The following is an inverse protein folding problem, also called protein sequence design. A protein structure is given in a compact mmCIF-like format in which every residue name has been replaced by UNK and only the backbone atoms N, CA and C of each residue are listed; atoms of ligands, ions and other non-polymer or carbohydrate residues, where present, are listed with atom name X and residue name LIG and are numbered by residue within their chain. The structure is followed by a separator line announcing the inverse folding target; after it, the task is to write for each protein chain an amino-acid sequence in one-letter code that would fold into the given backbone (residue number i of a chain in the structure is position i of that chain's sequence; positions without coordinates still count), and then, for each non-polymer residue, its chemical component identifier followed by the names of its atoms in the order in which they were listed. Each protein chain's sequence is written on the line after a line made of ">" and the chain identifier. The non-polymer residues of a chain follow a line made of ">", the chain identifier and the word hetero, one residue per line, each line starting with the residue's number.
data_IF_431650980328
#
_entry.id   IF_431650980328
#
_cell.length_a   1.000
_cell.length_b   1.000
_cell.length_c   1.000
_cell.angle_alpha   90.00
_cell.angle_beta   90.00
_cell.angle_gamma   90.00
#
_symmetry.space_group_name_H-M   'P 1'
#
loop_
_entity.id
_entity.type
_entity.pdbx_description
1 polymer ?
#
# COMPACT_ATOMS: atom_id res chain seq x y z
N UNK A 1 14.10 6.96 22.72
CA UNK A 1 14.62 8.15 21.83
C UNK A 1 13.45 7.38 20.73
N UNK A 2 13.41 8.86 20.08
CA UNK A 2 11.93 9.59 19.12
C UNK A 2 12.31 10.38 17.74
N UNK A 3 11.75 8.93 16.85
CA UNK A 3 12.84 9.26 15.83
C UNK A 3 11.22 9.76 14.73
N UNK A 4 11.47 10.89 14.22
CA UNK A 4 10.55 11.51 12.82
C UNK A 4 10.75 10.45 11.78
N UNK A 5 9.74 9.44 11.14
CA UNK A 5 9.76 9.46 9.85
C UNK A 5 10.99 8.92 8.81
N UNK A 6 12.27 8.97 9.58
CA UNK A 6 13.41 8.84 8.64
C UNK A 6 13.84 7.29 8.89
N UNK A 7 13.35 6.09 8.93
CA UNK A 7 13.98 5.23 9.39
C UNK A 7 14.96 4.41 8.24
N UNK A 8 15.69 5.52 7.42
CA UNK A 8 16.48 4.94 6.91
C UNK A 8 17.90 5.08 7.71
N UNK A 9 19.01 4.13 7.77
CA UNK A 9 19.82 4.12 8.12
C UNK A 9 20.20 3.87 9.42
N UNK A 10 19.25 3.52 9.96
CA UNK A 10 19.31 3.43 11.93
C UNK A 10 19.09 2.20 12.23
N UNK A 11 20.29 1.18 12.55
CA UNK A 11 20.13 0.23 13.22
C UNK A 11 20.40 0.19 14.72
N UNK A 12 19.23 -0.22 15.39
CA UNK A 12 19.36 -0.80 16.43
C UNK A 12 19.28 -2.27 17.08
N UNK A 13 20.67 -2.92 17.13
CA UNK A 13 20.62 -3.78 17.26
C UNK A 13 20.93 -4.24 18.96
N UNK A 14 20.47 -5.71 18.99
CA UNK A 14 20.41 -6.44 20.34
C UNK A 14 19.21 -5.39 21.68
N UNK A 15 20.39 -4.87 22.61
CA UNK A 15 19.46 -3.93 23.80
C UNK A 15 19.18 -2.48 23.57
N UNK A 16 19.67 -2.61 21.94
CA UNK A 16 19.07 -1.02 21.24
C UNK A 16 18.16 -0.66 21.31
N UNK A 17 16.86 -1.60 20.78
CA UNK A 17 15.54 -1.29 20.89
C UNK A 17 14.62 -2.54 21.36
N UNK A 18 14.31 -2.07 22.55
CA UNK A 18 13.62 -3.59 23.64
C UNK A 18 11.88 -3.18 23.36
N UNK A 19 12.06 -1.58 23.06
CA UNK A 19 10.44 -1.33 23.25
C UNK A 19 10.35 -0.60 22.32
N UNK A 20 9.69 -1.14 20.51
CA UNK A 20 9.00 0.28 19.37
C UNK A 20 7.59 1.02 20.11
N UNK A 21 7.56 2.41 19.85
CA UNK A 21 6.44 2.98 20.06
C UNK A 21 6.43 3.55 18.83
N UNK A 22 5.31 3.08 17.69
CA UNK A 22 5.00 3.72 16.40
C UNK A 22 3.79 4.70 16.86
N UNK A 23 4.05 5.83 16.32
CA UNK A 23 2.47 6.97 17.17
C UNK A 23 2.20 7.32 15.07
N UNK A 24 1.14 6.32 15.26
CA UNK A 24 0.28 7.09 13.73
C UNK A 24 0.75 6.54 12.79
N UNK A 25 -0.23 6.87 11.63
CA UNK A 25 0.49 6.53 10.07
C UNK A 25 2.14 7.39 9.91
N UNK A 26 2.90 6.59 9.16
CA UNK A 26 4.17 7.24 8.54
C UNK A 26 4.06 8.36 7.44
N UNK A 27 3.79 9.45 7.95
CA UNK A 27 3.25 10.66 6.99
C UNK A 27 5.05 10.79 6.31
N UNK A 28 5.53 10.77 5.09
CA UNK A 28 6.54 11.21 4.31
C UNK A 28 6.49 10.19 2.92
N UNK A 29 5.24 10.62 2.51
CA UNK A 29 5.03 10.25 1.31
C UNK A 29 5.13 11.92 0.02
N UNK A 30 6.05 11.71 -0.78
CA UNK A 30 6.59 12.52 -1.95
C UNK A 30 4.92 12.97 -2.66
N UNK A 31 5.19 14.12 -3.36
CA UNK A 31 4.58 14.74 -4.07
C UNK A 31 4.01 13.63 -5.36
N UNK A 32 4.76 12.89 -5.39
CA UNK A 32 4.97 11.99 -7.00
C UNK A 32 3.95 10.90 -6.36
N UNK A 33 4.49 10.38 -4.93
CA UNK A 33 3.96 9.07 -4.09
C UNK A 33 2.08 9.46 -4.44
N UNK A 34 1.57 10.94 -3.24
CA UNK A 34 0.13 10.90 -3.15
C UNK A 34 -0.48 11.12 -4.62
N UNK A 35 0.57 11.78 -5.37
CA UNK A 35 -0.13 11.63 -6.86
C UNK A 35 -0.88 9.93 -7.40
N UNK A 36 0.52 9.61 -7.34
CA UNK A 36 0.19 7.79 -7.73
C UNK A 36 -0.76 7.28 -7.13
N UNK A 37 -1.02 7.46 -5.78
CA UNK A 37 -1.83 7.05 -4.54
C UNK A 37 -3.26 7.22 -5.60
N UNK A 38 -3.78 8.71 -5.67
CA UNK A 38 -4.57 9.24 -5.94
C UNK A 38 -5.50 9.14 -7.53
N UNK A 39 -4.24 8.01 -8.04
CA UNK A 39 -4.34 7.69 -9.65
C UNK A 39 -4.75 6.49 -9.53
N UNK A 40 -3.77 5.48 -9.21
CA UNK A 40 -3.53 3.82 -9.48
C UNK A 40 -4.72 3.56 -8.32
N UNK A 41 -5.78 4.12 -7.76
CA UNK A 41 -6.19 3.38 -6.23
C UNK A 41 -5.64 3.15 -5.14
N UNK A 42 -6.18 2.85 -4.20
CA UNK A 42 -5.66 2.55 -2.81
C UNK A 42 -4.92 1.25 -2.49
N UNK A 43 -5.06 0.24 -3.22
CA UNK A 43 -4.22 -0.71 -3.30
C UNK A 43 -2.66 -0.56 -3.37
N UNK A 44 -2.27 0.67 -3.88
CA UNK A 44 -0.86 1.14 -4.31
C UNK A 44 -0.10 1.67 -2.35
N UNK A 45 -0.85 2.53 -2.01
CA UNK A 45 -1.14 3.16 -1.17
C UNK A 45 -0.65 2.05 -0.03
N UNK A 46 -1.98 1.44 0.19
CA UNK A 46 -2.14 0.52 1.22
C UNK A 46 -0.77 -0.40 1.10
N UNK A 47 -0.20 -0.67 0.03
CA UNK A 47 1.22 -2.00 -0.13
C UNK A 47 1.96 -0.88 0.40
N UNK A 48 2.31 0.39 -0.54
CA UNK A 48 3.53 1.02 0.11
C UNK A 48 3.84 1.52 2.02
N UNK A 49 2.40 1.95 2.54
CA UNK A 49 2.01 1.74 4.31
C UNK A 49 2.34 0.47 4.78
N UNK A 50 2.04 -0.47 4.45
CA UNK A 50 2.25 -2.13 4.51
C UNK A 50 3.63 -2.11 4.44
N UNK A 51 4.50 -1.93 3.38
CA UNK A 51 5.89 -1.84 3.72
C UNK A 51 6.26 -1.03 4.50
N UNK A 52 6.13 0.08 4.66
CA UNK A 52 6.73 0.74 5.59
C UNK A 52 6.31 0.75 7.46
N UNK A 53 4.97 -0.05 7.66
CA UNK A 53 4.95 -0.45 8.91
C UNK A 53 5.62 -1.80 9.10
N UNK A 54 5.76 -2.48 8.38
CA UNK A 54 6.82 -3.99 8.19
C UNK A 54 8.13 -3.25 8.28
N UNK A 55 8.39 -2.21 7.57
CA UNK A 55 9.70 -2.08 7.64
C UNK A 55 10.46 -1.49 9.37
N UNK A 56 8.72 -0.50 10.02
CA UNK A 56 9.41 -0.07 11.37
C UNK A 56 9.14 -1.27 11.86
N UNK A 57 8.33 -2.07 11.98
CA UNK A 57 8.40 -3.37 13.28
C UNK A 57 9.95 -3.91 12.97
N UNK A 58 10.29 -4.63 11.98
CA UNK A 58 11.04 -4.80 11.48
C UNK A 58 12.67 -4.16 11.78
N UNK A 59 12.51 -3.00 12.10
CA UNK A 59 13.69 -2.62 13.18
C UNK A 59 14.02 -2.70 14.49
N UNK A 60 12.56 -3.60 15.15
CA UNK A 60 12.90 -3.97 16.62
C UNK A 60 13.72 -5.14 16.51
N UNK A 61 14.00 -6.09 15.62
CA UNK A 61 14.08 -7.36 15.81
C UNK A 61 14.98 -8.05 14.33
N UNK A 62 16.23 -8.41 14.97
CA UNK A 62 16.70 -9.22 13.87
C UNK A 62 17.30 -10.13 14.49
N UNK A 63 17.16 -11.60 13.63
CA UNK A 63 17.40 -12.53 13.77
C UNK A 63 16.54 -13.42 14.59
N UNK A 64 16.58 -14.76 14.39
CA UNK A 64 15.57 -15.85 15.06
C UNK A 64 15.75 -15.64 16.93
N UNK A 65 16.62 -14.91 17.23
CA UNK A 65 17.21 -14.80 18.94
C UNK A 65 16.74 -13.44 19.16
N UNK A 66 16.45 -12.59 18.65
CA UNK A 66 16.22 -11.44 18.93
C UNK A 66 15.28 -11.35 19.43
N UNK A 67 14.29 -10.04 19.74
CA UNK A 67 12.70 -9.54 20.68
C UNK A 67 12.83 -8.33 21.10
N UNK A 68 11.71 -8.03 20.69
CA UNK A 68 11.09 -6.49 20.81
C UNK A 68 9.71 -6.26 21.45
N UNK A 69 9.28 -5.78 21.98
CA UNK A 69 7.79 -5.12 22.22
C UNK A 69 7.72 -3.82 21.53
N UNK A 70 6.42 -4.25 20.66
CA UNK A 70 6.02 -2.96 19.40
C UNK A 70 4.53 -2.55 19.84
N UNK A 71 4.62 -1.50 20.27
CA UNK A 71 3.16 -0.63 20.67
C UNK A 71 2.99 -0.09 19.46
N UNK A 72 1.68 -0.01 19.00
CA UNK A 72 1.01 0.80 17.80
C UNK A 72 0.11 1.79 18.46
N UNK A 73 0.09 2.57 18.37
CA UNK A 73 -0.61 3.89 18.79
C UNK A 73 -1.19 5.07 17.61
N UNK A 74 -1.92 5.77 17.92
CA UNK A 74 -2.83 6.64 17.38
C UNK A 74 -3.87 6.01 15.72
N UNK A 75 -5.02 6.91 16.28
CA UNK A 75 -6.37 6.69 15.75
C UNK A 75 -6.21 5.72 14.47
N UNK A 76 -4.88 6.65 13.23
CA UNK A 76 -5.15 6.64 11.74
C UNK A 76 -4.18 5.57 11.72
N UNK A 77 -3.26 4.55 12.56
CA UNK A 77 -2.19 3.78 12.61
C UNK A 77 -3.46 2.69 12.71
N UNK A 78 -4.41 2.52 13.66
CA UNK A 78 -4.87 1.23 14.07
C UNK A 78 -6.32 1.53 13.30
N UNK A 79 -6.83 2.48 12.98
CA UNK A 79 -7.78 2.34 11.57
C UNK A 79 -7.87 2.00 10.24
N UNK A 80 -6.40 1.86 10.11
CA UNK A 80 -5.73 1.39 9.19
C UNK A 80 -5.38 0.28 8.94
N UNK A 81 -5.00 -0.40 10.00
CA UNK A 81 -4.78 -1.34 10.69
C UNK A 81 -5.78 -2.61 10.33
N UNK A 82 -7.06 -1.61 11.04
CA UNK A 82 -8.15 -2.49 11.36
C UNK A 82 -9.30 -2.51 10.10
N UNK A 83 -8.53 -2.76 8.78
CA UNK A 83 -9.04 -3.15 7.62
C UNK A 83 -8.71 -3.82 7.28
N UNK A 84 -9.38 -4.93 7.02
CA UNK A 84 -9.37 -5.97 6.44
C UNK A 84 -8.35 -6.18 5.11
N UNK A 85 -9.40 -5.07 4.25
CA UNK A 85 -8.55 -4.77 2.85
C UNK A 85 -6.79 -4.35 2.59
N UNK A 86 -6.78 -3.89 3.97
CA UNK A 86 -4.96 -3.20 4.31
C UNK A 86 -4.24 -4.16 5.09
N UNK A 87 -4.73 -5.34 5.58
CA UNK A 87 -4.05 -6.47 6.13
C UNK A 87 -3.74 -7.21 5.39
N UNK A 88 -3.95 -7.53 4.17
CA UNK A 88 -4.06 -7.85 2.89
C UNK A 88 -2.71 -7.95 2.21
N UNK A 89 -2.07 -6.52 2.48
CA UNK A 89 -0.88 -6.11 1.84
C UNK A 89 0.65 -6.55 2.88
N UNK A 90 0.31 -6.94 4.19
CA UNK A 90 1.02 -7.20 5.23
C UNK A 90 1.74 -8.91 4.76
N UNK A 91 2.40 -9.35 5.62
CA UNK A 91 2.89 -10.68 5.76
C UNK A 91 2.09 -11.42 6.40
N UNK A 92 2.22 -12.92 6.15
CA UNK A 92 1.28 -13.61 7.30
C UNK A 92 2.07 -13.53 8.52
N UNK A 93 3.25 -13.16 9.14
CA UNK A 93 3.52 -12.97 10.42
C UNK A 93 3.66 -11.52 10.70
N UNK A 94 2.79 -10.85 10.16
CA UNK A 94 3.19 -9.97 10.43
C UNK A 94 0.76 -9.06 11.50
N UNK A 95 0.16 -10.05 10.33
CA UNK A 95 -0.91 -10.46 10.49
C UNK A 95 -1.17 -11.25 11.57
N UNK A 96 -0.35 -12.11 11.87
CA UNK A 96 -0.83 -12.69 12.90
C UNK A 96 -0.23 -12.51 14.53
N UNK A 97 1.38 -11.73 14.18
CA UNK A 97 1.42 -10.36 15.39
C UNK A 97 0.60 -9.58 15.73
N UNK A 98 -0.28 -8.75 14.54
CA UNK A 98 -1.32 -8.04 14.92
C UNK A 98 -2.46 -8.60 15.63
N UNK A 99 -3.38 -9.68 14.82
CA UNK A 99 -4.22 -10.64 15.44
C UNK A 99 -3.66 -10.43 17.34
N UNK A 100 -2.56 -11.47 17.34
CA UNK A 100 -2.37 -11.64 18.60
C UNK A 100 -2.24 -10.13 19.70
N UNK A 101 -1.71 -9.21 19.18
CA UNK A 101 -1.82 -7.92 19.84
C UNK A 101 -3.09 -7.30 19.54
N UNK A 102 -4.09 -7.72 19.07
CA UNK A 102 -5.00 -6.94 19.09
C UNK A 102 -6.35 -7.92 20.24
N UNK A 103 -5.85 -9.21 20.31
CA UNK A 103 -6.61 -10.02 21.02
C UNK A 103 -5.89 -9.42 22.50
N UNK A 104 -4.83 -9.52 23.15
CA UNK A 104 -3.78 -8.78 24.15
C UNK A 104 -4.53 -7.54 24.54
N UNK A 105 -4.77 -7.00 23.41
CA UNK A 105 -5.18 -5.61 23.75
C UNK A 105 -6.89 -5.54 24.07
N UNK A 106 -7.35 -6.80 23.38
CA UNK A 106 -8.44 -6.58 24.20
C UNK A 106 -9.32 -6.90 25.74
N UNK A 107 -8.64 -7.69 26.24
CA UNK A 107 -7.88 -8.02 27.89
C UNK A 107 -7.40 -7.21 28.21
N UNK A 108 -6.80 -6.46 28.25
CA UNK A 108 -5.91 -5.27 28.83
C UNK A 108 -6.58 -4.38 28.99
N UNK A 109 -7.24 -3.67 29.94
CA UNK A 109 -8.15 -2.65 30.29
C UNK A 109 -7.33 -1.22 31.57
N UNK A 110 -6.17 -1.61 32.08
CA UNK A 110 -5.89 -0.70 32.95
C UNK A 110 -4.26 -0.26 32.36
N UNK A 111 -3.59 0.56 32.62
CA UNK A 111 -2.43 1.56 31.99
C UNK A 111 -0.94 0.00 32.95
N UNK A 112 -1.73 -0.46 33.99
CA UNK A 112 -0.96 -1.61 34.84
C UNK A 112 -1.10 -2.81 34.09
N UNK A 113 -2.16 -3.32 33.53
CA UNK A 113 -2.07 -4.29 32.50
C UNK A 113 -1.32 -4.29 31.45
N UNK A 114 -1.38 -3.08 30.57
CA UNK A 114 -0.01 -2.98 29.61
C UNK A 114 1.05 -3.11 30.22
N UNK A 115 1.58 -2.27 31.26
CA UNK A 115 2.79 -2.52 31.48
C UNK A 115 3.35 -4.18 31.81
N UNK A 116 2.17 -5.05 32.96
CA UNK A 116 2.72 -6.27 33.06
C UNK A 116 2.71 -6.86 31.65
N UNK A 117 1.67 -6.68 30.76
CA UNK A 117 1.74 -7.24 29.47
C UNK A 117 3.31 -7.34 28.32
N UNK A 118 3.36 -5.84 28.69
CA UNK A 118 4.91 -5.07 27.95
C UNK A 118 6.19 -6.18 28.68
N UNK A 119 5.96 -6.26 30.23
CA UNK A 119 7.31 -6.77 30.61
C UNK A 119 7.02 -8.43 30.37
N UNK A 120 5.85 -9.31 30.22
CA UNK A 120 5.77 -10.47 29.86
C UNK A 120 6.95 -10.54 28.74
N UNK A 121 6.40 -9.64 27.47
CA UNK A 121 7.25 -10.23 25.84
C UNK A 121 8.82 -9.63 26.55
N UNK A 122 9.30 -8.37 27.54
CA UNK A 122 10.64 -8.48 27.48
C UNK A 122 11.46 -9.06 28.38
N UNK A 123 10.69 -9.93 29.63
CA UNK A 123 11.18 -10.77 30.31
C UNK A 123 11.54 -12.36 30.08
N UNK A 124 10.91 -12.46 28.25
CA UNK A 124 10.56 -13.54 27.83
C UNK A 124 9.77 -14.32 28.47
N UNK A 125 9.13 -14.21 29.26
CA UNK A 125 8.71 -15.29 29.68
C UNK A 125 8.20 -16.49 29.27
N UNK A 126 7.75 -18.05 29.62
CA UNK A 126 8.51 -19.30 28.91
C UNK A 126 6.83 -19.29 28.67
N UNK A 127 5.58 -19.00 28.75
CA UNK A 127 4.25 -19.33 28.31
C UNK A 127 3.96 -18.27 27.30
N UNK A 128 4.69 -17.40 27.03
CA UNK A 128 4.03 -16.15 26.04
C UNK A 128 4.70 -16.54 25.32
N UNK A 129 6.49 -17.05 24.77
CA UNK A 129 7.52 -17.49 24.38
C UNK A 129 7.35 -18.83 23.43
N UNK A 130 6.28 -19.83 23.57
CA UNK A 130 5.62 -20.85 23.31
C UNK A 130 4.47 -20.51 22.52
N UNK A 131 3.67 -19.30 23.19
CA UNK A 131 2.39 -19.58 22.13
C UNK A 131 2.39 -18.74 21.28
N UNK A 132 3.56 -17.67 20.88
CA UNK A 132 4.37 -16.53 19.94
C UNK A 132 4.46 -17.41 19.12
N UNK A 133 5.59 -18.70 19.39
CA UNK A 133 6.05 -19.51 18.51
C UNK A 133 5.19 -20.38 17.74
N UNK A 134 4.36 -21.09 18.67
CA UNK A 134 3.18 -21.94 17.90
C UNK A 134 2.19 -21.38 16.66
N UNK A 135 1.55 -20.14 17.11
CA UNK A 135 1.08 -19.11 16.43
C UNK A 135 1.37 -18.72 14.82
N UNK A 136 2.67 -18.19 15.00
CA UNK A 136 3.93 -17.68 14.07
C UNK A 136 4.26 -19.27 13.07
N UNK A 137 4.30 -20.36 14.21
CA UNK A 137 4.33 -21.56 12.88
C UNK A 137 3.26 -21.86 11.98
N UNK A 138 1.71 -22.03 12.66
CA UNK A 138 0.84 -22.07 11.97
C UNK A 138 0.67 -20.99 10.79
N UNK A 139 1.56 -19.80 10.87
CA UNK A 139 1.42 -19.32 10.00
C UNK A 139 2.28 -18.75 8.87
N UNK A 140 3.36 -20.01 8.92
CA UNK A 140 4.22 -19.93 7.81
C UNK A 140 3.54 -20.05 6.91
N UNK A 141 3.02 -20.11 6.02
CA UNK A 141 2.76 -19.62 4.38
C UNK A 141 3.06 -18.64 4.58
N UNK A 142 4.02 -18.01 3.51
CA UNK A 142 3.95 -17.39 2.42
C UNK A 142 3.00 -16.78 1.71
N UNK A 143 2.88 -14.79 1.77
CA UNK A 143 2.03 -15.17 0.61
C UNK A 143 2.26 -15.03 -0.37
N UNK A 144 0.96 -15.06 -1.20
CA UNK A 144 1.63 -15.58 -2.42
C UNK A 144 2.37 -14.21 -3.15
N UNK A 145 3.48 -14.51 -4.10
CA UNK A 145 3.45 -13.19 -4.46
C UNK A 145 3.15 -12.99 -5.61
N UNK A 146 2.47 -11.42 -6.26
CA UNK A 146 2.18 -10.81 -6.79
C UNK A 146 2.57 -11.20 -8.33
N UNK A 147 3.10 -11.86 -9.22
CA UNK A 147 3.79 -12.28 -10.19
C UNK A 147 3.58 -11.08 -11.16
N UNK A 148 2.42 -11.05 -11.25
CA UNK A 148 1.46 -9.79 -12.30
C UNK A 148 1.52 -8.14 -11.81
N UNK A 149 2.12 -7.93 -10.63
CA UNK A 149 2.65 -6.74 -9.77
C UNK A 149 4.06 -6.59 -10.20
N UNK A 150 4.98 -7.53 -10.07
CA UNK A 150 6.22 -7.93 -10.34
C UNK A 150 6.51 -7.40 -11.96
N UNK A 151 5.90 -8.17 -13.11
CA UNK A 151 6.11 -7.97 -14.23
C UNK A 151 5.87 -6.52 -14.51
N UNK A 152 5.02 -5.90 -14.40
CA UNK A 152 4.15 -4.50 -14.73
C UNK A 152 6.05 -3.66 -13.84
N UNK A 153 6.25 -3.88 -12.79
CA UNK A 153 6.96 -2.95 -12.09
C UNK A 153 8.47 -3.25 -13.07
N UNK A 154 8.91 -4.51 -13.62
CA UNK A 154 9.74 -4.97 -14.37
C UNK A 154 9.98 -4.18 -15.68
N UNK A 155 8.92 -4.51 -16.69
CA UNK A 155 8.41 -3.31 -17.69
C UNK A 155 8.01 -1.84 -17.58
N UNK A 156 7.63 -1.37 -16.11
CA UNK A 156 7.81 0.10 -15.96
C UNK A 156 9.28 0.62 -15.80
N UNK A 157 9.99 -0.40 -15.02
CA UNK A 157 11.53 -0.01 -15.17
C UNK A 157 12.62 0.22 -16.24
N UNK A 158 11.77 -1.04 -16.96
CA UNK A 158 12.23 -1.24 -18.38
C UNK A 158 12.33 -0.32 -19.51
N UNK A 159 10.90 -0.09 -19.06
CA UNK A 159 10.39 1.74 -20.31
C UNK A 159 11.51 2.56 -19.58
N UNK A 160 11.15 3.24 -18.27
CA UNK A 160 12.18 4.45 -17.75
C UNK A 160 13.44 4.18 -18.04
N UNK A 161 14.57 3.15 -18.08
CA UNK A 161 15.48 2.90 -19.00
C UNK A 161 15.66 3.20 -20.24
N UNK A 162 14.64 2.61 -21.12
CA UNK A 162 14.64 3.49 -22.47
C UNK A 162 14.55 4.77 -22.73
N UNK A 163 13.61 5.58 -21.84
CA UNK A 163 13.39 6.75 -21.65
C UNK A 163 14.91 7.34 -21.65
N UNK A 164 15.46 7.17 -20.21
CA UNK A 164 16.66 8.04 -20.03
C UNK A 164 17.73 7.53 -21.00
N UNK A 165 18.01 6.69 -21.80
CA UNK A 165 18.66 6.71 -22.71
C UNK A 165 18.33 7.10 -24.32
N UNK A 166 17.12 7.72 -24.12
CA UNK A 166 16.58 8.75 -25.07
C UNK A 166 15.97 7.54 -26.28
N UNK A 167 15.80 6.50 -26.02
CA UNK A 167 15.11 5.38 -27.18
C UNK A 167 13.22 5.37 -26.40
N UNK A 168 13.08 6.42 -26.84
CA UNK A 168 11.66 7.06 -26.77
C UNK A 168 10.69 6.10 -26.94
N UNK A 169 10.81 6.02 -28.80
CA UNK A 169 9.75 5.36 -29.20
C UNK A 169 9.81 3.44 -28.55
N UNK A 170 10.84 2.96 -28.19
CA UNK A 170 11.00 1.53 -27.62
C UNK A 170 10.24 2.09 -26.14
N UNK A 171 10.24 2.65 -25.19
CA UNK A 171 10.04 2.78 -24.23
C UNK A 171 8.32 2.91 -24.37
N UNK A 172 7.94 3.86 -25.35
CA UNK A 172 6.98 3.90 -25.57
C UNK A 172 5.66 2.36 -25.83
N UNK A 173 6.41 1.37 -26.75
CA UNK A 173 5.95 0.08 -26.81
C UNK A 173 6.38 -0.86 -26.43
N UNK A 174 7.12 -0.51 -25.10
CA UNK A 174 6.83 -1.20 -23.80
C UNK A 174 5.75 -1.29 -23.19
N UNK A 175 5.03 0.03 -22.54
CA UNK A 175 4.16 0.01 -22.64
C UNK A 175 2.95 0.55 -23.03
N UNK A 176 2.79 0.15 -24.28
CA UNK A 176 1.52 -0.05 -25.12
C UNK A 176 1.23 -2.06 -24.97
N UNK A 177 2.95 -2.32 -25.09
CA UNK A 177 2.97 -3.99 -24.88
C UNK A 177 2.28 -3.98 -23.83
N UNK A 178 2.26 -3.84 -22.50
CA UNK A 178 1.41 -4.19 -21.06
C UNK A 178 0.34 -3.89 -21.08
N UNK A 179 -0.15 -2.44 -21.49
CA UNK A 179 -1.41 -1.64 -21.78
C UNK A 179 -2.28 -3.13 -22.42
N UNK A 180 -1.83 -3.14 -23.76
CA UNK A 180 -2.29 -4.07 -24.78
C UNK A 180 -2.54 -5.96 -23.28
N UNK A 181 -1.92 -6.02 -22.08
CA UNK A 181 -2.11 -7.35 -21.95
C UNK A 181 -3.25 -7.86 -21.37
N UNK A 182 -3.63 -8.80 -21.73
CA UNK A 182 -4.65 -9.64 -21.28
C UNK A 182 -5.45 -9.68 -19.65
N UNK A 183 -3.55 -9.71 -19.11
CA UNK A 183 -3.92 -10.22 -17.07
C UNK A 183 -3.93 -8.58 -16.92
N UNK A 184 -4.01 -7.57 -17.26
CA UNK A 184 -4.47 -6.36 -17.00
C UNK A 184 -5.36 -5.67 -17.36
N UNK A 185 -6.52 -6.30 -18.64
CA UNK A 185 -7.85 -6.10 -18.72
C UNK A 185 -8.56 -5.59 -17.43
N UNK A 186 -8.45 -6.68 -16.45
CA UNK A 186 -9.60 -6.57 -15.04
C UNK A 186 -8.88 -4.93 -14.19
N UNK A 187 -7.66 -4.81 -14.44
CA UNK A 187 -7.04 -3.55 -13.56
C UNK A 187 -7.26 -2.00 -14.26
N UNK A 188 -8.11 -1.64 -14.83
CA UNK A 188 -8.38 -0.64 -15.47
C UNK A 188 -7.56 0.94 -15.11
N UNK A 189 -7.28 0.53 -13.61
CA UNK A 189 -6.63 1.62 -12.89
C UNK A 189 -4.82 1.48 -13.09
N UNK A 190 -4.71 0.49 -13.34
CA UNK A 190 -2.97 0.27 -13.26
C UNK A 190 -3.00 0.21 -15.26
N UNK A 191 -3.68 0.05 -15.85
CA UNK A 191 -4.05 0.21 -17.42
C UNK A 191 -3.57 1.89 -17.71
N UNK A 192 -4.67 2.71 -17.18
CA UNK A 192 -5.13 3.93 -17.35
C UNK A 192 -3.64 4.75 -16.50
N UNK A 193 -2.96 4.24 -15.25
CA UNK A 193 -1.68 4.71 -15.07
C UNK A 193 -0.39 4.39 -15.78
N UNK A 194 -0.20 3.09 -16.55
CA UNK A 194 0.75 3.06 -17.69
C UNK A 194 0.43 3.98 -18.76
N UNK A 195 -1.07 3.78 -19.50
CA UNK A 195 -0.99 5.08 -20.35
C UNK A 195 -0.60 6.68 -20.08
N UNK A 196 -0.56 7.24 -18.71
CA UNK A 196 -0.43 8.38 -18.42
C UNK A 196 1.42 7.90 -18.22
N UNK A 197 2.04 7.43 -18.05
CA UNK A 197 3.05 7.48 -18.28
C UNK A 197 3.45 7.13 -20.00
N UNK A 198 2.96 6.29 -20.57
CA UNK A 198 3.40 6.55 -22.10
C UNK A 198 3.19 7.72 -22.81
N UNK A 199 2.11 8.76 -21.98
CA UNK A 199 1.25 10.01 -22.75
C UNK A 199 3.03 10.87 -22.27
N UNK A 200 3.14 11.31 -21.28
CA UNK A 200 4.55 11.84 -20.66
C UNK A 200 5.61 11.77 -21.80
N UNK A 201 6.30 10.16 -22.18
CA UNK A 201 7.14 9.84 -23.18
C UNK A 201 6.70 10.42 -24.44
N UNK A 202 5.17 10.47 -24.73
CA UNK A 202 5.02 10.87 -26.30
C UNK A 202 4.88 12.88 -26.33
N UNK A 203 4.75 13.33 -25.26
CA UNK A 203 5.06 14.66 -24.92
C UNK A 203 5.93 14.90 -25.04
N UNK A 204 7.37 14.07 -24.85
CA UNK A 204 8.56 14.08 -24.86
C UNK A 204 9.31 14.57 -25.88
N UNK A 205 8.87 13.59 -26.90
CA UNK A 205 9.37 13.57 -28.41
C UNK A 205 8.31 14.28 -29.30
N UNK A 206 7.65 15.25 -28.91
CA UNK A 206 6.74 16.06 -29.11
C UNK A 206 5.54 15.31 -30.12
N UNK A 207 5.38 14.28 -29.86
CA UNK A 207 4.18 13.78 -30.34
C UNK A 207 3.26 14.25 -29.80
N UNK A 208 2.12 14.96 -30.15
CA UNK A 208 1.18 15.94 -29.53
C UNK A 208 -0.01 14.92 -29.46
N UNK A 209 -0.24 14.54 -30.89
CA UNK A 209 -1.52 13.10 -30.95
C UNK A 209 -1.37 12.33 -30.23
N UNK A 210 -0.50 11.66 -30.27
CA UNK A 210 -0.06 10.19 -29.02
C UNK A 210 -0.63 10.48 -28.05
N UNK A 211 0.83 11.60 -27.08
CA UNK A 211 0.42 12.07 -26.07
C UNK A 211 -1.04 12.73 -26.15
N UNK A 212 -1.96 13.47 -26.16
CA UNK A 212 -3.24 13.51 -26.59
C UNK A 212 -4.31 11.98 -26.26
N UNK A 213 -3.87 11.61 -27.05
CA UNK A 213 -4.55 10.20 -27.18
C UNK A 213 -4.60 9.01 -26.21
N UNK A 214 -3.55 9.04 -25.14
CA UNK A 214 -2.58 8.40 -24.16
C UNK A 214 -3.33 8.64 -22.69
N UNK A 215 -3.51 10.40 -22.57
CA UNK A 215 -3.61 11.53 -21.48
C UNK A 215 -5.15 11.31 -21.58
N UNK A 216 -6.03 11.55 -22.09
CA UNK A 216 -7.22 11.17 -22.66
C UNK A 216 -8.29 10.14 -22.10
N UNK A 217 -7.02 8.99 -22.49
CA UNK A 217 -7.30 7.41 -21.90
C UNK A 217 -7.37 7.38 -20.63
N UNK A 218 -6.37 7.83 -20.21
CA UNK A 218 -5.82 7.60 -18.44
C UNK A 218 -6.73 8.44 -18.23
N UNK A 219 -7.11 9.45 -17.99
CA UNK A 219 -7.95 10.86 -17.69
C UNK A 219 -9.39 10.19 -17.72
N UNK A 220 -9.81 9.57 -18.80
CA UNK A 220 -11.47 9.24 -18.86
C UNK A 220 -11.54 8.02 -17.78
N UNK A 221 -10.77 7.18 -17.14
CA UNK A 221 -10.98 6.09 -16.42
C UNK A 221 -10.51 6.66 -14.95
N UNK A 222 -10.09 7.72 -14.51
CA UNK A 222 -9.78 8.37 -13.44
C UNK A 222 -9.27 9.72 -13.70
N UNK A 223 -10.15 10.52 -12.66
CA UNK A 223 -10.02 12.37 -13.05
C UNK A 223 -8.73 13.13 -12.63
N UNK A 224 -8.50 11.84 -11.62
CA UNK A 224 -7.17 12.38 -10.60
C UNK A 224 -6.07 12.25 -11.13
N UNK A 225 -6.14 11.85 -12.58
CA UNK A 225 -4.76 12.06 -13.76
C UNK A 225 -4.66 13.55 -13.80
N UNK A 226 -3.49 13.92 -14.40
CA UNK A 226 -3.17 14.77 -15.31
C UNK A 226 -4.13 15.30 -16.42
N UNK A 227 -5.18 16.28 -16.60
CA UNK A 227 -6.22 16.69 -17.48
C UNK A 227 -5.30 16.85 -19.14
N UNK A 228 -5.72 16.07 -20.27
CA UNK A 228 -5.26 16.17 -21.51
C UNK A 228 -5.05 17.65 -22.16
N UNK A 229 -4.75 18.15 -22.90
CA UNK A 229 -4.78 19.23 -23.44
C UNK A 229 -6.12 19.57 -24.14
N UNK A 230 -6.30 18.58 -24.65
CA UNK A 230 -7.66 18.76 -25.20
C UNK A 230 -8.99 17.58 -24.64
N UNK A 231 -10.16 18.14 -23.75
CA UNK A 231 -10.70 17.26 -22.50
C UNK A 231 -11.90 16.63 -23.20
N UNK A 232 -11.91 15.25 -22.98
CA UNK A 232 -12.76 14.70 -23.33
C UNK A 232 -14.11 14.43 -22.93
N UNK A 233 -15.16 15.08 -23.87
CA UNK A 233 -16.24 14.80 -23.40
C UNK A 233 -17.39 14.41 -22.04
N UNK A 234 -17.55 14.92 -21.29
CA UNK A 234 -17.80 14.15 -19.85
C UNK A 234 -18.93 13.24 -20.07
N UNK A 235 -17.86 11.96 -19.27
CA UNK A 235 -19.17 11.04 -19.23
C UNK A 235 -19.47 10.61 -18.02
N UNK A 236 -20.60 10.37 -17.56
CA UNK A 236 -21.48 10.40 -16.23
C UNK A 236 -20.95 8.79 -15.83
N UNK A 237 -20.48 8.69 -14.65
CA UNK A 237 -20.21 7.14 -14.12
C UNK A 237 -21.11 5.90 -13.72
N UNK A 238 -21.38 5.07 -14.66
CA UNK A 238 -22.26 4.40 -14.05
C UNK A 238 -22.94 4.27 -13.26
N UNK A 239 -24.14 4.59 -12.86
CA UNK A 239 -24.85 4.52 -11.37
C UNK A 239 -25.08 3.02 -10.99
N UNK A 240 -24.38 2.15 -9.64
CA UNK A 240 -24.59 1.11 -9.32
C UNK A 240 -25.78 0.88 -9.13
N UNK A 241 -26.63 -0.44 -9.40
CA UNK A 241 -27.65 -0.69 -9.16
C UNK A 241 -28.26 -0.58 -7.83
N UNK A 242 -27.33 -0.88 -7.29
CA UNK A 242 -27.58 -0.48 -5.69
C UNK A 242 -27.93 0.23 -4.82
N UNK A 243 -27.54 1.19 -5.36
CA UNK A 243 -27.76 2.91 -5.50
C UNK A 243 -28.51 3.31 -6.19
N UNK A 244 -29.12 2.58 -7.03
CA UNK A 244 -30.61 3.18 -7.72
C UNK A 244 -31.71 2.55 -6.75
N UNK A 245 -31.82 1.75 -6.03
CA UNK A 245 -32.61 0.98 -5.16
C UNK A 245 -32.72 1.53 -4.06
N UNK A 246 -31.89 2.46 -3.60
CA UNK A 246 -31.70 3.59 -2.31
C UNK A 246 -32.40 4.65 -2.95
N UNK A 247 -32.15 5.54 -4.26
CA UNK A 247 -33.10 7.04 -4.73
C UNK A 247 -34.14 6.74 -5.05
N UNK A 248 -34.75 4.92 -5.31
CA UNK A 248 -36.25 5.16 -5.63
C UNK A 248 -36.86 5.02 -4.02
N UNK A 249 -36.42 4.28 -3.06
CA UNK A 249 -37.03 4.29 -2.27
C UNK A 249 -36.87 5.71 -1.53
N UNK A 250 -35.85 6.69 -1.50
CA UNK A 250 -36.20 8.21 -0.65
C UNK A 250 -37.10 8.81 -1.94
N UNK A 251 -37.51 8.83 -3.27
CA UNK A 251 -38.71 9.62 -3.93
C UNK A 251 -39.57 8.91 -3.34
N UNK A 252 -40.43 7.64 -3.30
CA UNK A 252 -41.36 7.36 -2.93
C UNK A 252 -41.60 7.75 -1.21
N UNK A 253 -40.95 8.31 -0.46
CA UNK A 253 -40.96 8.13 1.06
C UNK A 253 -41.48 10.07 1.21
N UNK A 254 -41.66 10.55 -0.17
CA UNK A 254 -41.93 12.05 -0.14
C UNK A 254 -43.13 12.65 -0.68
N UNK A 255 -43.93 11.55 -0.98
CA UNK A 255 -45.45 11.87 -1.28
C UNK A 255 -46.08 10.88 -0.33
#
# INVERSE_FOLDING_TARGET
>A
MVLANRYDGIDLAGNACRFLVMDNLPQGTSDYDIYRVNVVADAAVSSLIAQRIEQGIGRGTRGGGDFCTVMLIGSRLVGWIGRKSNLAFLTASTRVQLSMGQEMSETVTTVKEVHETVMKCLNRDADWVKYHASELAEAAHAAPVNMLALRVAGGERKAFKLQRLGQYEKALQTFEKLIADEELKSDSQRRAWLSALAARIAYQMEDEQRGQKLQTNAFSVNNNHSPPKIRPPYVPRPIRESSRARLSRASSSMI
#
